data_IF_930752428345
#
_entry.id   IF_930752428345
#
_cell.length_a   1.000
_cell.length_b   1.000
_cell.length_c   1.000
_cell.angle_alpha   90.00
_cell.angle_beta   90.00
_cell.angle_gamma   90.00
#
_symmetry.space_group_name_H-M   'P 1'
#
loop_
_entity.id
_entity.type
_entity.pdbx_description
1 polymer ?
#
# COMPACT_ATOMS: atom_id res chain seq x y z
N UNK A 1 21.01 18.57 8.14
CA UNK A 1 20.74 19.24 8.34
C UNK A 1 18.74 18.24 8.48
N UNK A 2 18.77 18.08 8.88
CA UNK A 2 17.02 17.60 8.83
C UNK A 2 16.11 19.03 9.25
N UNK A 3 15.43 19.54 8.72
CA UNK A 3 14.42 20.64 8.90
C UNK A 3 13.69 20.20 9.97
N UNK A 4 13.19 20.98 11.11
CA UNK A 4 12.17 20.84 11.38
C UNK A 4 10.91 20.45 11.08
N UNK A 5 10.38 19.18 11.22
CA UNK A 5 8.65 18.78 10.68
C UNK A 5 8.09 18.62 11.41
N UNK A 6 6.50 18.89 10.79
CA UNK A 6 5.57 19.88 11.33
C UNK A 6 4.44 19.07 10.57
N UNK A 7 4.07 17.73 10.74
CA UNK A 7 2.49 17.24 10.30
C UNK A 7 2.25 16.14 10.90
N UNK A 8 1.21 15.27 10.88
CA UNK A 8 0.48 14.92 11.75
C UNK A 8 0.62 13.03 11.37
N UNK A 9 0.88 13.02 10.08
CA UNK A 9 1.58 11.40 10.32
C UNK A 9 3.00 11.23 10.24
N UNK A 10 3.80 12.11 9.71
CA UNK A 10 4.89 11.91 10.14
C UNK A 10 4.91 12.07 11.73
N UNK A 11 4.40 12.91 12.50
CA UNK A 11 4.23 13.44 14.04
C UNK A 11 3.98 11.18 14.16
N UNK A 12 3.03 10.95 14.22
CA UNK A 12 2.82 9.73 14.21
C UNK A 12 3.88 8.76 14.30
N UNK A 13 4.65 8.78 13.12
CA UNK A 13 5.91 7.68 12.92
C UNK A 13 6.92 8.36 13.77
N UNK A 14 6.82 9.68 14.09
CA UNK A 14 8.38 10.13 14.83
C UNK A 14 7.66 10.31 16.52
N UNK A 15 6.29 9.58 16.72
CA UNK A 15 5.97 9.85 18.25
C UNK A 15 6.62 8.22 18.36
N UNK A 16 5.94 7.19 17.48
CA UNK A 16 5.98 6.14 17.43
C UNK A 16 7.83 5.64 17.89
N UNK A 17 8.31 6.33 17.13
CA UNK A 17 9.67 6.11 17.33
C UNK A 17 10.71 7.03 18.19
N UNK A 18 9.84 7.32 19.39
CA UNK A 18 10.35 8.67 20.33
C UNK A 18 10.75 7.43 21.36
N UNK A 19 11.74 7.44 21.91
CA UNK A 19 12.77 7.99 21.88
C UNK A 19 13.93 7.59 21.29
N UNK A 20 13.29 6.20 20.58
CA UNK A 20 14.30 5.26 19.97
C UNK A 20 14.96 6.11 18.68
N UNK A 21 14.77 6.71 17.82
CA UNK A 21 14.84 7.18 16.68
C UNK A 21 14.89 8.54 16.78
N UNK A 22 14.18 9.65 17.57
CA UNK A 22 14.01 10.68 17.59
C UNK A 22 13.76 11.42 18.63
N UNK A 23 14.59 12.29 19.28
CA UNK A 23 13.94 13.18 20.49
C UNK A 23 13.14 14.58 20.00
N UNK A 24 12.17 14.33 20.87
CA UNK A 24 10.92 15.21 21.20
C UNK A 24 11.09 16.66 22.17
N UNK A 25 12.05 17.62 21.75
CA UNK A 25 12.61 18.76 22.24
C UNK A 25 11.48 19.74 23.14
N UNK A 26 10.35 19.95 21.90
CA UNK A 26 9.40 20.45 22.76
C UNK A 26 8.04 20.08 21.79
N UNK A 27 6.91 20.67 21.95
CA UNK A 27 5.72 19.89 21.07
C UNK A 27 6.08 20.68 19.92
N UNK A 28 5.44 19.25 19.13
CA UNK A 28 5.49 19.42 17.47
C UNK A 28 6.45 19.69 17.13
N UNK A 29 8.02 19.47 17.40
CA UNK A 29 9.30 19.44 17.04
C UNK A 29 9.77 18.01 18.12
N UNK A 30 10.65 17.79 16.67
CA UNK A 30 11.26 16.18 16.58
C UNK A 30 13.34 16.70 15.71
N UNK A 31 13.88 15.76 16.27
CA UNK A 31 15.11 15.88 15.97
C UNK A 31 15.33 14.41 16.22
N UNK A 32 16.55 13.71 15.08
CA UNK A 32 16.87 12.93 14.89
C UNK A 32 18.25 12.27 16.40
N UNK A 33 18.10 11.64 17.23
CA UNK A 33 18.18 11.44 18.84
C UNK A 33 19.90 11.34 18.50
N UNK A 34 20.75 12.05 18.97
CA UNK A 34 22.32 11.61 18.52
C UNK A 34 22.86 10.85 18.58
N UNK A 35 22.38 9.50 18.47
CA UNK A 35 22.71 7.82 18.42
C UNK A 35 23.43 7.88 17.32
N UNK A 36 23.89 8.96 16.41
CA UNK A 36 24.77 8.11 15.60
C UNK A 36 25.74 7.73 15.85
N UNK A 37 26.20 6.44 15.38
CA UNK A 37 27.10 5.52 16.44
C UNK A 37 27.31 4.61 17.02
N UNK A 38 26.13 4.17 17.07
CA UNK A 38 25.62 2.92 18.09
C UNK A 38 25.26 2.13 16.54
N UNK A 39 25.68 0.75 16.20
CA UNK A 39 25.08 0.10 15.64
C UNK A 39 23.81 -0.69 16.39
N UNK A 40 22.80 -0.38 16.06
CA UNK A 40 21.67 -1.37 17.02
C UNK A 40 21.87 -2.44 15.97
N UNK A 41 21.91 -3.92 17.38
CA UNK A 41 21.89 -5.10 16.42
C UNK A 41 20.50 -5.66 15.61
N UNK A 42 20.90 -5.92 14.35
CA UNK A 42 19.58 -6.16 13.43
C UNK A 42 19.03 -7.23 14.86
N UNK A 43 17.01 -6.69 14.96
CA UNK A 43 16.59 -7.68 15.59
C UNK A 43 16.23 -9.06 15.56
N UNK A 44 16.71 -9.89 15.97
CA UNK A 44 16.99 -11.62 15.55
C UNK A 44 15.42 -11.44 15.41
N UNK A 45 15.15 -12.49 14.04
CA UNK A 45 13.78 -12.97 14.00
C UNK A 45 12.67 -13.42 15.12
N UNK A 46 13.10 -14.06 15.79
CA UNK A 46 12.30 -13.97 17.36
C UNK A 46 12.10 -13.23 18.58
N UNK A 47 11.95 -11.67 17.87
CA UNK A 47 12.04 -10.71 18.49
C UNK A 47 10.40 -9.83 17.99
N UNK A 48 9.98 -10.26 16.88
CA UNK A 48 8.58 -10.00 16.53
C UNK A 48 7.15 -10.76 16.90
N UNK A 49 6.31 -10.61 17.12
CA UNK A 49 5.28 -11.26 17.29
C UNK A 49 4.36 -11.51 16.18
N UNK A 50 4.55 -12.52 15.85
CA UNK A 50 4.24 -13.38 14.71
C UNK A 50 3.17 -14.45 15.40
N UNK A 51 2.06 -14.18 13.89
CA UNK A 51 1.37 -15.61 13.70
C UNK A 51 0.92 -16.09 12.73
N UNK A 52 0.33 -17.34 12.68
CA UNK A 52 0.38 -17.94 11.41
C UNK A 52 -1.05 -18.50 10.91
N UNK A 53 -1.81 -17.77 10.12
CA UNK A 53 -3.06 -18.13 9.94
C UNK A 53 -3.46 -18.89 8.57
N UNK A 54 -3.18 -20.02 8.63
CA UNK A 54 -3.13 -20.51 7.39
C UNK A 54 -1.90 -20.92 6.72
N UNK A 55 -1.63 -20.20 5.40
CA UNK A 55 -0.76 -20.20 4.73
C UNK A 55 -0.38 -18.50 4.85
N UNK A 56 -0.58 -17.82 5.35
CA UNK A 56 -0.29 -16.43 5.82
C UNK A 56 0.47 -15.82 6.73
N UNK A 57 1.58 -15.80 6.98
CA UNK A 57 2.16 -15.24 8.76
C UNK A 57 2.15 -13.98 8.35
N UNK A 58 1.54 -13.34 9.66
CA UNK A 58 1.67 -12.11 9.73
C UNK A 58 2.62 -11.61 10.87
N UNK A 59 3.22 -9.88 10.71
CA UNK A 59 4.06 -10.01 11.68
C UNK A 59 4.02 -8.60 12.36
N UNK A 60 3.76 -8.35 13.66
CA UNK A 60 3.72 -6.63 14.03
C UNK A 60 5.31 -6.31 14.09
N UNK A 61 5.55 -5.64 13.36
CA UNK A 61 6.86 -5.01 13.68
C UNK A 61 6.91 -3.56 12.57
N UNK A 62 7.85 -2.63 12.42
CA UNK A 62 8.08 -1.94 11.75
C UNK A 62 9.12 -3.00 10.60
N UNK A 63 8.20 -2.13 9.31
CA UNK A 63 8.58 -2.75 7.93
C UNK A 63 10.22 -2.95 7.40
N UNK A 64 10.73 -2.28 7.94
CA UNK A 64 12.35 -1.78 7.74
C UNK A 64 13.04 -2.39 8.50
N UNK A 65 12.86 -2.42 9.89
CA UNK A 65 13.33 -3.09 10.78
C UNK A 65 13.43 -5.17 10.40
N UNK A 66 11.91 -4.68 10.54
CA UNK A 66 11.81 -6.84 9.72
C UNK A 66 12.59 -6.86 8.23
N UNK A 67 12.66 -5.87 7.55
CA UNK A 67 13.26 -6.68 6.37
C UNK A 67 15.09 -6.22 6.73
N UNK A 68 15.50 -5.79 7.38
CA UNK A 68 16.68 -5.64 7.88
C UNK A 68 17.37 -7.12 8.66
N UNK A 69 16.32 -7.67 9.25
CA UNK A 69 16.56 -9.08 9.83
C UNK A 69 16.39 -10.41 8.93
N UNK A 70 16.00 -10.29 7.52
CA UNK A 70 15.42 -11.01 6.95
C UNK A 70 16.89 -11.85 6.18
N UNK A 71 16.69 -12.89 5.94
CA UNK A 71 18.06 -13.76 4.66
C UNK A 71 17.60 -12.97 3.55
N UNK A 72 18.55 -12.72 2.98
CA UNK A 72 18.57 -12.45 1.33
C UNK A 72 17.98 -12.86 0.47
N UNK A 73 17.21 -12.92 -0.31
CA UNK A 73 16.95 -13.65 -1.62
C UNK A 73 15.68 -14.60 -0.81
N UNK A 74 14.88 -13.99 -0.47
CA UNK A 74 13.77 -14.83 0.42
C UNK A 74 12.39 -14.86 0.27
N UNK A 75 12.27 -13.42 -0.64
CA UNK A 75 10.83 -13.03 -0.95
C UNK A 75 11.05 -12.82 -2.33
N UNK A 76 9.71 -13.94 -2.89
CA UNK A 76 9.35 -13.52 -4.69
C UNK A 76 8.61 -13.14 -4.97
N UNK A 77 7.93 -11.92 -4.46
CA UNK A 77 7.29 -10.99 -4.90
C UNK A 77 6.74 -10.06 -3.78
N UNK A 78 6.30 -9.02 -3.97
CA UNK A 78 5.88 -7.96 -3.71
C UNK A 78 4.51 -6.94 -4.01
N UNK A 79 2.94 -7.21 -2.84
CA UNK A 79 2.14 -7.02 -3.41
C UNK A 79 1.30 -5.59 -2.60
N UNK A 80 1.44 -4.44 -2.52
CA UNK A 80 1.37 -3.51 -1.59
C UNK A 80 0.69 -2.73 -1.19
N UNK A 81 0.25 -1.97 -0.07
CA UNK A 81 -1.12 -0.17 -0.65
C UNK A 81 -0.50 0.24 0.31
N UNK A 82 0.97 1.20 0.61
CA UNK A 82 1.58 1.78 1.21
C UNK A 82 0.98 3.10 1.76
N UNK A 83 1.17 3.86 3.05
CA UNK A 83 0.73 4.77 2.99
C UNK A 83 1.13 5.96 2.08
N UNK A 84 0.81 6.97 1.69
CA UNK A 84 1.04 7.64 0.59
C UNK A 84 0.88 9.28 1.16
N UNK A 85 1.72 9.24 2.72
CA UNK A 85 1.64 10.65 2.85
C UNK A 85 0.30 11.43 3.54
N UNK A 86 -0.76 10.86 3.37
CA UNK A 86 -2.23 11.07 3.21
C UNK A 86 -2.59 11.28 4.83
N UNK A 87 -2.96 12.50 5.25
CA UNK A 87 -2.92 13.07 6.52
C UNK A 87 -4.12 13.07 6.90
N UNK A 88 -4.45 11.74 8.12
CA UNK A 88 -5.73 11.31 8.67
C UNK A 88 -6.59 12.44 9.26
N UNK A 89 -7.65 12.38 8.97
CA UNK A 89 -8.21 13.73 9.40
C UNK A 89 -8.38 14.53 11.21
N UNK A 90 -8.33 15.03 11.24
CA UNK A 90 -8.27 15.46 12.13
C UNK A 90 -9.30 15.22 13.09
N UNK A 91 -9.34 14.97 14.67
CA UNK A 91 -11.27 14.70 15.56
C UNK A 91 -12.33 15.79 14.87
N UNK A 92 -11.44 17.03 14.68
CA UNK A 92 -11.98 18.39 14.85
C UNK A 92 -12.82 18.02 13.09
N UNK A 93 -12.13 17.97 12.27
CA UNK A 93 -12.50 17.09 10.39
C UNK A 93 -13.48 15.79 10.52
N UNK A 94 -13.20 14.84 11.40
CA UNK A 94 -13.68 13.94 11.67
C UNK A 94 -15.44 13.97 12.02
N UNK A 95 -15.54 15.75 13.16
CA UNK A 95 -16.32 15.54 13.40
C UNK A 95 -17.42 16.13 12.68
N UNK A 96 -16.25 17.26 11.78
CA UNK A 96 -17.23 18.42 10.38
C UNK A 96 -17.79 17.13 9.23
N UNK A 97 -17.01 15.93 9.41
CA UNK A 97 -17.47 14.93 8.33
C UNK A 97 -18.55 14.16 8.88
N UNK A 98 -19.01 13.91 10.30
CA UNK A 98 -19.94 13.50 10.81
C UNK A 98 -21.11 14.15 10.94
N UNK A 99 -20.94 15.33 11.16
CA UNK A 99 -22.03 16.06 10.86
C UNK A 99 -22.51 16.96 9.82
N UNK A 100 -21.86 16.23 8.88
CA UNK A 100 -21.85 16.62 7.09
C UNK A 100 -21.76 17.63 6.55
N UNK A 101 -20.75 18.55 7.41
CA UNK A 101 -20.87 20.24 7.53
C UNK A 101 -19.58 20.18 6.45
N UNK A 102 -19.04 20.67 5.35
CA UNK A 102 -18.23 20.97 4.71
C UNK A 102 -18.65 20.81 2.97
N UNK A 103 -17.70 20.87 2.03
CA UNK A 103 -17.71 21.27 0.55
C UNK A 103 -18.01 19.61 0.42
N UNK A 104 -17.26 18.34 0.86
CA UNK A 104 -18.03 17.30 0.53
C UNK A 104 -19.54 16.88 0.37
N UNK A 105 -20.36 17.86 1.05
CA UNK A 105 -21.57 17.35 1.50
C UNK A 105 -22.47 17.89 0.10
N UNK A 106 -21.85 19.14 -0.24
CA UNK A 106 -22.36 19.73 -1.27
C UNK A 106 -23.23 19.00 -2.54
N UNK A 107 -22.49 18.08 -2.65
CA UNK A 107 -22.61 17.38 -4.09
C UNK A 107 -23.47 16.37 -3.89
N UNK A 108 -24.45 15.41 -4.54
CA UNK A 108 -25.85 14.53 -4.53
C UNK A 108 -24.43 13.20 -3.65
N UNK A 109 -25.01 12.34 -2.54
CA UNK A 109 -24.07 11.08 -2.32
C UNK A 109 -24.14 10.32 -3.45
N UNK A 110 -24.98 10.71 -4.58
CA UNK A 110 -24.37 9.54 -5.97
C UNK A 110 -24.10 10.48 -6.70
N UNK A 111 -23.18 10.53 -7.64
CA UNK A 111 -22.71 10.82 -8.56
C UNK A 111 -22.16 10.04 -9.53
N UNK A 112 -22.54 10.03 -11.12
CA UNK A 112 -22.78 9.42 -12.37
C UNK A 112 -23.32 7.66 -12.00
N UNK A 113 -24.74 7.86 -11.12
CA UNK A 113 -24.96 6.38 -10.72
C UNK A 113 -24.05 5.59 -9.38
N UNK A 114 -23.45 6.02 -9.08
CA UNK A 114 -22.04 5.81 -8.17
C UNK A 114 -22.65 6.12 -6.99
N UNK A 115 -22.68 5.67 -5.84
CA UNK A 115 -22.63 6.07 -4.32
C UNK A 115 -21.26 6.29 -3.75
N UNK A 116 -21.04 7.69 -3.56
CA UNK A 116 -19.52 8.22 -2.81
C UNK A 116 -20.16 8.08 -0.92
N UNK A 117 -18.51 7.30 -0.89
CA UNK A 117 -18.22 7.49 0.45
C UNK A 117 -16.90 8.34 0.67
N UNK A 118 -17.18 9.32 1.67
CA UNK A 118 -16.73 10.12 2.85
C UNK A 118 -14.85 9.55 2.45
N UNK A 119 -14.07 10.26 1.40
CA UNK A 119 -12.76 9.91 1.56
C UNK A 119 -11.92 11.23 1.96
N UNK A 120 -11.12 10.49 2.78
CA UNK A 120 -10.24 11.60 3.52
C UNK A 120 -9.61 12.59 2.61
N UNK A 121 -9.62 13.77 2.42
CA UNK A 121 -8.82 14.95 1.81
C UNK A 121 -7.81 14.80 1.75
N UNK A 122 -6.93 14.74 0.60
CA UNK A 122 -5.81 15.18 0.09
C UNK A 122 -5.56 16.90 1.20
N UNK A 123 -4.20 16.68 1.77
CA UNK A 123 -3.70 17.85 2.50
C UNK A 123 -2.96 18.19 1.39
N UNK A 124 -2.88 19.46 0.52
CA UNK A 124 -2.05 19.86 -0.16
C UNK A 124 -0.53 19.59 0.40
N UNK A 125 0.08 19.08 0.04
CA UNK A 125 1.90 18.28 0.57
C UNK A 125 2.26 19.51 0.12
N UNK A 126 3.55 20.19 0.88
CA UNK A 126 4.18 20.87 0.91
C UNK A 126 5.36 20.18 0.02
N UNK A 127 6.46 21.00 -0.40
CA UNK A 127 8.07 20.43 -0.92
C UNK A 127 8.52 19.56 -0.05
N UNK A 128 7.96 20.03 1.07
CA UNK A 128 9.04 19.86 2.20
C UNK A 128 8.53 18.00 2.19
N UNK A 129 7.31 17.76 2.80
CA UNK A 129 6.05 16.61 2.73
C UNK A 129 6.77 15.63 1.64
N UNK A 130 6.26 15.77 0.61
CA UNK A 130 6.77 15.25 -0.82
C UNK A 130 8.27 14.60 -1.03
N UNK A 131 9.39 15.53 -0.37
CA UNK A 131 10.81 15.01 -0.25
C UNK A 131 10.52 13.80 0.92
N UNK A 132 9.91 14.26 1.99
CA UNK A 132 10.04 13.31 2.96
C UNK A 132 9.11 11.79 2.88
N UNK A 133 8.04 11.78 1.88
CA UNK A 133 7.75 10.92 1.51
C UNK A 133 8.76 10.06 0.10
N UNK A 134 9.41 10.96 -0.93
CA UNK A 134 10.19 10.19 -1.25
C UNK A 134 11.82 9.41 -0.77
N UNK A 135 11.89 10.36 0.48
CA UNK A 135 12.98 9.39 1.51
C UNK A 135 12.49 8.13 2.30
N UNK A 136 11.16 8.39 2.19
CA UNK A 136 10.98 7.02 3.08
C UNK A 136 10.61 6.00 2.33
N UNK A 137 10.60 6.06 0.75
CA UNK A 137 10.53 5.08 -0.65
C UNK A 137 11.76 4.53 -0.59
N UNK A 138 12.40 5.65 -0.77
CA UNK A 138 14.19 5.09 -0.95
C UNK A 138 14.81 4.37 0.12
N UNK A 139 14.74 4.26 1.58
CA UNK A 139 14.73 3.57 2.61
C UNK A 139 14.12 2.43 2.57
N UNK A 140 12.84 2.33 2.40
CA UNK A 140 11.89 1.40 2.30
C UNK A 140 12.53 0.21 1.54
N UNK A 141 12.53 0.87 -0.15
CA UNK A 141 13.38 0.08 -1.24
C UNK A 141 14.93 -0.33 -0.65
N UNK A 142 15.61 0.21 -0.16
CA UNK A 142 17.02 0.34 0.15
C UNK A 142 17.12 -1.18 1.09
N UNK A 143 16.28 -0.93 2.21
CA UNK A 143 15.99 -2.61 2.80
C UNK A 143 15.53 -3.79 2.23
N UNK A 144 14.14 -3.35 1.34
CA UNK A 144 13.79 -4.59 0.21
C UNK A 144 15.00 -5.49 -0.43
N UNK A 145 14.91 -4.58 -1.16
CA UNK A 145 16.45 -5.06 -2.79
C UNK A 145 16.47 -6.42 -2.09
N UNK A 146 17.30 -6.76 -0.66
CA UNK A 146 18.69 -7.82 -0.57
C UNK A 146 17.45 -8.98 -0.34
N UNK A 147 16.44 -8.75 0.57
CA UNK A 147 15.83 -9.80 0.95
C UNK A 147 14.96 -10.31 -0.60
N UNK A 148 14.37 -9.62 -1.86
CA UNK A 148 14.24 -10.02 -3.11
C UNK A 148 14.98 -10.84 -3.80
N UNK A 149 14.36 -12.09 -4.15
CA UNK A 149 14.98 -12.77 -5.67
C UNK A 149 15.30 -12.60 -6.44
N UNK A 150 16.11 -12.18 -7.25
CA UNK A 150 16.22 -11.87 -8.63
C UNK A 150 14.99 -12.17 -9.71
N UNK A 151 14.28 -10.95 -10.10
CA UNK A 151 12.82 -11.20 -11.42
C UNK A 151 12.14 -11.20 -10.27
N UNK A 152 12.05 -10.99 -8.75
CA UNK A 152 11.04 -10.89 -8.34
C UNK A 152 10.31 -9.37 -8.27
N UNK A 153 8.84 -9.35 -8.54
CA UNK A 153 8.15 -8.76 -9.15
C UNK A 153 7.61 -7.88 -7.43
N UNK A 154 7.31 -6.67 -8.06
CA UNK A 154 7.00 -5.55 -7.28
C UNK A 154 5.83 -4.58 -7.22
N UNK A 155 4.90 -5.11 -6.84
CA UNK A 155 3.35 -3.86 -7.16
C UNK A 155 3.43 -2.88 -5.68
N UNK A 156 3.20 -2.14 -6.30
CA UNK A 156 2.90 -0.82 -5.48
C UNK A 156 1.76 0.09 -5.39
N UNK A 157 0.74 -0.09 -4.59
CA UNK A 157 -0.39 0.86 -4.96
C UNK A 157 -0.19 2.43 -4.90
N UNK A 158 -0.43 3.79 -5.71
CA UNK A 158 -0.34 4.45 -5.57
C UNK A 158 -1.23 5.46 -5.76
N UNK A 159 -1.03 6.67 -4.93
CA UNK A 159 -1.93 8.02 -5.59
C UNK A 159 -1.42 8.42 -6.64
N UNK A 160 -2.58 8.63 -7.89
CA UNK A 160 -2.38 9.33 -9.02
C UNK A 160 -1.23 10.73 -9.11
N UNK A 161 -1.40 11.24 -8.08
CA UNK A 161 -1.11 12.74 -8.16
C UNK A 161 0.73 12.42 -7.63
N UNK A 162 0.63 11.08 -6.36
CA UNK A 162 2.45 11.25 -5.80
C UNK A 162 2.82 10.30 -6.75
N UNK A 163 2.20 9.26 -7.81
CA UNK A 163 2.74 8.10 -8.42
C UNK A 163 4.19 7.99 -8.66
N UNK A 164 4.50 9.55 -9.44
CA UNK A 164 5.64 9.72 -9.93
C UNK A 164 6.98 9.99 -8.63
N UNK A 165 6.59 10.24 -7.64
CA UNK A 165 7.32 10.58 -6.57
C UNK A 165 7.82 9.02 -5.79
N UNK A 166 6.77 8.01 -5.50
CA UNK A 166 7.47 6.84 -5.44
C UNK A 166 7.51 5.91 -6.36
N UNK A 167 7.35 6.44 -7.61
CA UNK A 167 8.31 5.59 -9.10
C UNK A 167 9.81 6.08 -8.81
N UNK A 168 10.06 7.47 -8.93
CA UNK A 168 11.79 8.03 -8.86
C UNK A 168 12.27 7.49 -7.84
N UNK A 169 12.02 7.32 -6.20
CA UNK A 169 12.22 6.88 -5.55
C UNK A 169 13.06 5.43 -5.41
N UNK A 170 11.71 4.60 -6.28
CA UNK A 170 11.79 2.67 -6.30
C UNK A 170 12.87 2.80 -7.89
N UNK A 171 13.00 3.18 -8.56
CA UNK A 171 13.64 3.18 -9.41
C UNK A 171 15.23 3.68 -9.14
N UNK A 172 15.21 4.48 -8.53
CA UNK A 172 16.63 5.23 -8.05
C UNK A 172 16.95 4.33 -6.84
N UNK A 173 16.40 3.45 -6.72
CA UNK A 173 16.46 2.30 -5.24
C UNK A 173 17.59 1.12 -6.43
N UNK A 174 17.49 0.98 -7.52
CA UNK A 174 17.47 0.05 -8.60
C UNK A 174 16.89 -1.17 -8.71
N UNK A 175 15.69 -0.63 -8.67
CA UNK A 175 14.69 -1.64 -9.31
C UNK A 175 13.75 -1.03 -10.24
N UNK A 176 13.80 -2.19 -11.57
CA UNK A 176 13.54 -1.75 -12.69
C UNK A 176 11.98 -1.98 -12.63
N UNK A 177 11.71 -0.45 -13.31
CA UNK A 177 10.31 0.20 -13.73
C UNK A 177 9.82 -0.81 -14.88
N UNK A 178 8.66 -1.24 -14.63
CA UNK A 178 8.22 -2.35 -15.41
C UNK A 178 6.41 -1.81 -16.24
N UNK A 179 5.90 -0.73 -15.74
CA UNK A 179 5.11 0.32 -16.25
C UNK A 179 3.84 0.09 -14.81
N UNK A 180 2.46 0.22 -15.00
CA UNK A 180 1.68 0.28 -14.14
C UNK A 180 0.76 -0.91 -14.27
N UNK A 181 -0.32 -1.55 -13.37
CA UNK A 181 -1.62 -2.29 -13.68
C UNK A 181 -2.65 -0.92 -13.12
N UNK A 182 -3.32 -0.38 -14.16
CA UNK A 182 -4.83 0.32 -14.08
C UNK A 182 -5.45 -0.42 -13.08
N UNK A 183 -5.73 -0.14 -11.94
CA UNK A 183 -7.31 -0.42 -11.10
C UNK A 183 -8.53 0.72 -11.68
N UNK A 184 -9.00 0.22 -12.63
CA UNK A 184 -10.02 1.13 -13.36
C UNK A 184 -11.33 1.09 -12.59
N UNK A 185 -11.62 1.96 -11.46
CA UNK A 185 -12.56 2.21 -10.62
C UNK A 185 -13.09 3.97 -10.66
N UNK A 186 -14.81 3.55 -10.61
CA UNK A 186 -15.39 4.87 -11.16
C UNK A 186 -15.73 6.27 -9.85
N UNK A 187 -15.40 5.49 -8.88
CA UNK A 187 -15.99 6.67 -7.54
C UNK A 187 -14.78 7.50 -6.93
N UNK A 188 -13.93 7.60 -7.54
CA UNK A 188 -11.98 8.42 -7.47
C UNK A 188 -12.42 9.80 -7.11
N UNK A 189 -11.94 10.57 -6.71
CA UNK A 189 -11.91 12.25 -6.15
C UNK A 189 -11.28 12.97 -8.01
N UNK A 190 -12.33 14.09 -7.36
CA UNK A 190 -12.16 15.26 -8.23
C UNK A 190 -13.62 15.63 -8.68
N UNK A 191 -14.07 16.44 -9.66
CA UNK A 191 -14.94 16.77 -10.73
C UNK A 191 -15.45 18.10 -9.89
N UNK A 192 -14.73 18.18 -8.37
CA UNK A 192 -15.18 19.29 -7.56
C UNK A 192 -15.64 20.69 -8.26
N UNK A 193 -16.23 21.41 -7.97
CA UNK A 193 -17.15 23.11 -8.42
C UNK A 193 -15.88 23.48 -7.61
N UNK A 194 -15.31 25.00 -8.53
CA UNK A 194 -15.13 26.09 -7.71
C UNK A 194 -15.84 26.42 -5.98
N UNK A 195 -15.24 26.23 -4.78
CA UNK A 195 -15.59 26.76 -3.30
C UNK A 195 -15.75 28.36 -3.85
N UNK A 196 -17.40 28.29 -3.21
CA UNK A 196 -17.61 29.45 -2.95
C UNK A 196 -17.87 30.30 -4.31
N UNK A 197 -18.00 29.50 -5.56
CA UNK A 197 -18.20 30.18 -7.15
C UNK A 197 -18.75 29.07 -7.78
N UNK A 198 -19.12 27.50 -7.10
CA UNK A 198 -20.04 26.88 -7.51
C UNK A 198 -21.25 26.82 -8.48
N UNK A 199 -22.07 27.71 -8.41
CA UNK A 199 -22.81 28.47 -8.92
C UNK A 199 -22.76 29.40 -10.40
N UNK A 200 -22.05 30.09 -9.96
CA UNK A 200 -21.11 30.91 -10.78
C UNK A 200 -20.50 29.91 -12.63
N UNK A 201 -18.99 29.32 -11.72
CA UNK A 201 -18.60 28.13 -12.88
C UNK A 201 -18.93 27.03 -12.75
N UNK A 202 -20.64 26.65 -13.23
CA UNK A 202 -21.45 25.71 -12.78
C UNK A 202 -20.70 24.67 -13.85
N UNK A 203 -20.04 24.50 -14.86
CA UNK A 203 -19.36 24.15 -15.87
C UNK A 203 -18.07 23.85 -15.89
N UNK A 204 -16.95 24.24 -14.57
CA UNK A 204 -16.03 24.06 -14.15
C UNK A 204 -15.85 22.98 -13.20
N UNK A 205 -14.83 22.34 -13.55
CA UNK A 205 -14.13 20.95 -12.38
C UNK A 205 -13.15 21.73 -12.05
N UNK A 206 -12.16 21.88 -10.90
CA UNK A 206 -11.14 22.73 -9.88
C UNK A 206 -10.23 21.05 -10.92
N UNK A 207 -10.13 20.44 -11.15
CA UNK A 207 -9.27 18.75 -11.29
C UNK A 207 -10.74 17.88 -12.48
N UNK A 208 -9.70 17.17 -12.97
CA UNK A 208 -10.57 16.06 -13.60
C UNK A 208 -10.57 15.25 -12.20
N UNK A 209 -12.00 14.42 -12.80
CA UNK A 209 -12.12 13.29 -12.37
C UNK A 209 -11.48 12.03 -11.84
N UNK A 210 -10.76 11.65 -11.05
CA UNK A 210 -9.64 10.18 -11.21
C UNK A 210 -10.68 8.89 -11.46
N UNK A 211 -10.49 8.45 -12.31
CA UNK A 211 -11.11 6.86 -12.37
C UNK A 211 -10.32 5.66 -12.22
N UNK A 212 -9.25 5.72 -11.91
CA UNK A 212 -8.45 4.99 -11.64
C UNK A 212 -7.37 5.05 -10.83
N UNK A 213 -6.82 4.21 -9.74
CA UNK A 213 -5.92 3.94 -9.10
C UNK A 213 -4.22 3.35 -9.96
N UNK A 214 -3.56 4.27 -9.59
CA UNK A 214 -2.48 3.17 -10.15
C UNK A 214 -1.67 2.22 -9.60
N UNK A 215 -1.00 0.85 -9.73
CA UNK A 215 -0.38 0.16 -9.06
C UNK A 215 0.75 -0.01 -9.92
N UNK A 216 1.97 0.86 -9.73
CA UNK A 216 3.53 0.74 -10.28
C UNK A 216 3.85 -0.68 -10.16
N UNK A 217 4.26 -1.14 -11.05
CA UNK A 217 5.52 -2.60 -11.40
C UNK A 217 6.41 -2.48 -11.65
N UNK A 218 7.17 -2.67 -10.56
CA UNK A 218 8.80 -2.81 -10.56
C UNK A 218 9.00 -4.21 -10.63
N UNK A 219 10.08 -4.67 -10.74
CA UNK A 219 10.86 -5.79 -10.86
C UNK A 219 12.54 -5.59 -10.15
N UNK A 220 13.00 -6.40 -9.01
CA UNK A 220 14.33 -6.46 -8.87
C UNK A 220 14.92 -7.18 -10.66
N UNK A 221 15.98 -6.87 -10.62
CA UNK A 221 16.96 -6.80 -12.02
C UNK A 221 16.79 -8.57 -11.90
N UNK A 222 16.98 -9.13 -13.23
CA UNK A 222 17.42 -10.45 -13.23
C UNK A 222 18.48 -11.50 -13.52
N UNK A 223 18.50 -12.47 -13.19
CA UNK A 223 19.82 -13.12 -13.16
C UNK A 223 20.30 -13.76 -14.83
N UNK A 224 20.89 -12.99 -15.50
CA UNK A 224 20.73 -14.00 -17.09
C UNK A 224 19.33 -13.50 -17.33
N UNK A 225 18.96 -14.63 -18.32
CA UNK A 225 17.99 -14.31 -19.31
C UNK A 225 16.67 -14.50 -18.44
N UNK A 226 15.32 -14.19 -18.97
CA UNK A 226 14.38 -14.09 -18.37
C UNK A 226 13.58 -15.47 -18.06
N UNK A 227 14.21 -16.54 -19.66
CA UNK A 227 14.24 -18.17 -19.36
C UNK A 227 14.85 -18.82 -17.59
N UNK A 228 15.98 -18.56 -17.81
CA UNK A 228 17.19 -18.93 -16.84
C UNK A 228 16.98 -18.46 -15.48
N UNK A 229 16.49 -17.57 -15.26
CA UNK A 229 15.92 -16.58 -14.27
C UNK A 229 14.84 -17.41 -13.97
N UNK A 230 13.74 -17.58 -14.80
CA UNK A 230 12.52 -18.49 -14.27
C UNK A 230 12.86 -20.21 -13.76
N UNK A 231 14.01 -20.48 -14.47
CA UNK A 231 14.10 -21.63 -14.13
C UNK A 231 15.22 -21.88 -12.37
N UNK A 232 16.03 -20.76 -12.56
CA UNK A 232 16.64 -20.63 -11.20
C UNK A 232 15.52 -20.20 -9.95
N UNK A 233 15.13 -18.93 -10.12
CA UNK A 233 14.51 -18.32 -9.00
C UNK A 233 12.77 -18.13 -9.10
N UNK A 234 12.12 -19.22 -10.01
CA UNK A 234 10.62 -18.95 -10.51
C UNK A 234 10.30 -17.85 -10.33
N UNK A 235 10.25 -16.80 -10.60
CA UNK A 235 10.62 -15.08 -11.01
C UNK A 235 11.05 -14.60 -12.15
N UNK A 236 10.35 -13.54 -12.31
CA UNK A 236 10.83 -12.53 -13.96
C UNK A 236 9.97 -12.24 -14.68
N UNK A 237 8.34 -12.54 -14.55
CA UNK A 237 7.23 -12.58 -15.68
C UNK A 237 6.05 -12.59 -14.65
N UNK A 238 5.38 -12.52 -15.47
CA UNK A 238 3.80 -12.49 -14.52
C UNK A 238 2.99 -14.02 -15.15
N UNK A 239 2.46 -14.17 -14.19
CA UNK A 239 1.29 -15.26 -14.87
C UNK A 239 0.20 -15.32 -15.25
N UNK A 240 0.13 -15.97 -16.47
CA UNK A 240 -0.90 -15.33 -17.19
C UNK A 240 -2.32 -16.21 -16.42
N UNK A 241 -3.35 -15.46 -17.09
CA UNK A 241 -4.80 -16.40 -16.69
C UNK A 241 -5.23 -17.43 -17.31
N UNK A 242 -4.84 -17.38 -18.21
CA UNK A 242 -4.75 -18.86 -19.25
C UNK A 242 -3.35 -18.64 -20.45
N UNK A 243 -3.49 -19.90 -20.55
CA UNK A 243 -2.49 -19.92 -21.67
C UNK A 243 -2.58 -18.96 -22.74
N UNK A 244 -3.80 -19.15 -23.60
CA UNK A 244 -4.18 -18.00 -24.73
C UNK A 244 -3.82 -16.39 -23.67
N UNK A 245 -4.29 -16.14 -22.32
CA UNK A 245 -4.86 -14.57 -22.58
C UNK A 245 -3.80 -14.45 -21.32
N UNK A 246 -2.49 -12.92 -22.07
CA UNK A 246 -1.92 -12.39 -20.83
C UNK A 246 -2.65 -12.04 -20.00
N UNK A 247 -1.52 -11.58 -19.11
CA UNK A 247 -2.06 -10.75 -17.72
C UNK A 247 -2.30 -9.18 -18.45
N UNK A 248 -3.71 -8.47 -17.94
CA UNK A 248 -3.39 -7.25 -18.76
C UNK A 248 -3.07 -6.30 -17.93
N UNK A 249 -2.46 -5.34 -18.24
CA UNK A 249 -2.53 -4.41 -17.37
C UNK A 249 -3.94 -3.34 -16.96
N UNK A 250 -4.81 -3.46 -17.48
CA UNK A 250 -5.89 -2.97 -16.95
C UNK A 250 -7.12 -3.87 -15.96
N UNK A 251 -7.65 -3.53 -14.85
CA UNK A 251 -8.26 -4.49 -13.97
C UNK A 251 -9.50 -3.75 -13.86
N UNK A 252 -10.63 -3.76 -14.52
CA UNK A 252 -12.18 -3.32 -13.92
C UNK A 252 -12.13 -3.41 -12.86
N UNK A 253 -12.53 -2.66 -11.47
CA UNK A 253 -12.67 -3.01 -9.96
C UNK A 253 -13.98 -2.69 -9.87
N UNK A 254 -15.01 -3.30 -8.67
CA UNK A 254 -16.07 -2.40 -8.02
C UNK A 254 -15.24 -1.43 -6.67
N UNK A 255 -16.24 -0.52 -6.37
CA UNK A 255 -15.34 -0.36 -4.34
C UNK A 255 -15.42 -1.74 -3.87
N UNK A 256 -14.66 -1.27 -3.02
CA UNK A 256 -14.89 -2.48 -1.63
C UNK A 256 -16.55 -2.60 -1.12
N UNK A 257 -16.58 -3.78 -1.57
CA UNK A 257 -18.20 -4.01 -1.04
C UNK A 257 -18.80 -4.12 0.21
N UNK A 258 -19.89 -3.86 0.71
CA UNK A 258 -20.53 -3.32 2.34
C UNK A 258 -19.87 -4.51 3.05
N UNK A 259 -20.15 -6.15 2.31
CA UNK A 259 -19.74 -7.60 3.13
C UNK A 259 -18.22 -7.64 3.47
N UNK A 260 -17.60 -7.18 2.16
CA UNK A 260 -16.30 -7.61 3.04
C UNK A 260 -15.66 -6.06 3.76
N UNK A 261 -16.04 -4.74 4.27
CA UNK A 261 -15.91 -3.93 5.24
C UNK A 261 -16.36 -4.23 6.62
N UNK A 262 -17.82 -5.40 6.46
CA UNK A 262 -17.99 -5.68 7.98
C UNK A 262 -16.80 -6.66 7.99
N UNK A 263 -16.36 -7.59 7.35
CA UNK A 263 -15.06 -8.38 7.90
C UNK A 263 -13.94 -7.59 8.41
N UNK A 264 -13.61 -6.58 7.72
CA UNK A 264 -12.37 -6.06 8.19
C UNK A 264 -12.49 -4.57 8.23
N UNK A 265 -12.99 -3.72 8.55
CA UNK A 265 -13.37 -2.05 8.94
C UNK A 265 -12.32 -1.25 9.35
N UNK A 266 -11.57 -1.23 7.72
CA UNK A 266 -10.08 -0.73 7.65
C UNK A 266 -10.34 0.48 6.49
N UNK A 267 -10.26 1.75 6.69
CA UNK A 267 -10.68 2.88 5.84
C UNK A 267 -9.96 2.27 4.08
N UNK A 268 -9.15 1.73 4.25
CA UNK A 268 -8.50 1.66 3.18
C UNK A 268 -8.15 0.33 2.04
N UNK A 269 -9.28 -0.69 2.91
CA UNK A 269 -9.81 -2.16 2.68
C UNK A 269 -10.07 -2.14 1.04
N UNK A 270 -8.66 -3.11 0.25
CA UNK A 270 -8.91 -2.93 -0.73
C UNK A 270 -10.04 -4.59 -1.45
N UNK A 271 -10.66 -4.22 -2.17
CA UNK A 271 -11.38 -5.46 -3.07
C UNK A 271 -10.59 -6.78 -2.90
N UNK A 272 -11.27 -7.69 -2.68
CA UNK A 272 -10.67 -8.67 -2.79
C UNK A 272 -10.98 -10.00 -4.06
N UNK A 273 -11.68 -9.23 -4.61
CA UNK A 273 -11.50 -9.97 -6.34
C UNK A 273 -10.38 -8.96 -6.88
N UNK A 274 -9.96 -7.88 -7.08
CA UNK A 274 -9.16 -7.32 -7.50
C UNK A 274 -7.69 -8.02 -6.73
N UNK A 275 -7.59 -7.69 -5.93
CA UNK A 275 -6.28 -7.94 -5.30
C UNK A 275 -5.77 -9.56 -5.39
N UNK A 276 -7.04 -10.74 -5.85
CA UNK A 276 -6.27 -12.10 -5.81
C UNK A 276 -6.00 -12.34 -7.40
N UNK A 277 -6.45 -11.06 -8.40
CA UNK A 277 -5.81 -11.19 -9.60
C UNK A 277 -4.38 -10.33 -10.12
N UNK A 278 -3.78 -9.77 -9.05
CA UNK A 278 -2.44 -8.79 -9.05
C UNK A 278 -2.14 -10.26 -8.36
N UNK A 279 -2.36 -10.70 -7.17
CA UNK A 279 -1.49 -11.59 -6.22
C UNK A 279 -1.08 -12.90 -6.94
N UNK A 280 -2.25 -13.41 -7.87
CA UNK A 280 -2.34 -14.73 -8.56
C UNK A 280 -1.17 -14.21 -9.58
N UNK A 281 -1.22 -13.10 -10.00
CA UNK A 281 -0.11 -12.81 -11.46
C UNK A 281 1.18 -12.55 -11.30
N UNK A 282 1.87 -12.08 -9.57
CA UNK A 282 2.76 -11.84 -9.09
C UNK A 282 3.96 -12.93 -9.23
N UNK A 283 3.47 -13.93 -9.02
CA UNK A 283 4.04 -15.67 -9.01
C UNK A 283 3.97 -16.13 -10.37
N UNK A 284 4.73 -16.28 -11.35
CA UNK A 284 4.66 -16.30 -12.74
C UNK A 284 4.35 -17.91 -13.01
N UNK A 285 5.05 -18.63 -11.89
CA UNK A 285 5.45 -19.90 -11.75
C UNK A 285 4.06 -20.50 -10.55
N UNK A 286 3.45 -19.60 -10.01
CA UNK A 286 2.45 -19.93 -8.69
C UNK A 286 3.20 -20.68 -7.69
N UNK A 287 4.18 -20.31 -7.63
CA UNK A 287 5.18 -20.64 -6.15
C UNK A 287 5.84 -19.90 -5.89
N UNK A 288 6.26 -19.67 -3.99
CA UNK A 288 6.37 -18.49 -3.46
C UNK A 288 6.32 -18.21 -2.66
N UNK A 289 6.86 -17.08 -2.09
CA UNK A 289 6.04 -16.31 -0.71
C UNK A 289 5.91 -14.45 -1.44
N UNK A 290 4.88 -13.92 -1.19
CA UNK A 290 4.42 -12.66 -1.99
C UNK A 290 3.81 -12.07 -0.34
N UNK A 291 4.64 -10.64 -0.38
CA UNK A 291 5.20 -9.57 1.06
C UNK A 291 4.23 -8.82 0.94
N UNK A 292 3.63 -8.46 1.50
CA UNK A 292 2.88 -7.03 1.96
C UNK A 292 3.37 -6.15 3.61
N UNK A 293 4.06 -5.24 3.23
CA UNK A 293 5.12 -4.39 3.67
C UNK A 293 4.67 -3.58 4.72
N UNK A 294 3.29 -3.18 4.26
CA UNK A 294 2.51 -2.39 4.66
C UNK A 294 0.81 -3.45 4.84
N UNK A 295 0.45 -4.19 5.52
CA UNK A 295 -1.13 -4.65 5.27
C UNK A 295 -1.91 -4.72 5.74
N UNK A 296 -1.82 -3.38 6.95
CA UNK A 296 -3.37 -3.01 7.60
C UNK A 296 -4.15 -4.52 7.82
N UNK A 297 -5.02 -4.26 7.67
CA UNK A 297 -6.37 -5.45 7.85
C UNK A 297 -6.08 -6.20 7.15
N UNK A 298 -5.20 -6.79 6.49
CA UNK A 298 -4.35 -8.36 5.66
C UNK A 298 -5.35 -8.57 4.69
N UNK A 299 -5.74 -7.61 3.56
CA UNK A 299 -6.58 -7.69 2.49
C UNK A 299 -5.55 -8.24 1.56
N UNK A 300 -4.24 -8.55 1.38
CA UNK A 300 -3.27 -9.11 0.29
C UNK A 300 -2.93 -10.26 1.22
N UNK A 301 -2.92 -10.48 2.29
CA UNK A 301 -2.76 -12.14 2.62
C UNK A 301 -3.89 -13.32 2.62
N UNK A 302 -5.50 -12.27 2.45
CA UNK A 302 -6.35 -13.02 2.06
C UNK A 302 -6.44 -13.49 0.91
N UNK A 303 -5.83 -12.34 0.12
CA UNK A 303 -5.96 -12.79 -1.49
C UNK A 303 -5.06 -13.42 -2.11
N UNK A 304 -3.74 -13.70 -1.08
CA UNK A 304 -2.87 -15.16 -1.78
C UNK A 304 -3.31 -16.10 -1.17
N UNK A 305 -3.77 -16.43 0.75
CA UNK A 305 -4.22 -17.36 0.77
C UNK A 305 -5.91 -17.84 -0.06
N UNK A 306 -6.29 -16.79 -0.79
CA UNK A 306 -7.74 -17.39 -1.65
C UNK A 306 -7.48 -17.90 -2.97
N UNK A 307 -5.71 -17.81 -3.56
CA UNK A 307 -4.85 -18.36 -4.95
C UNK A 307 -3.99 -19.35 -4.45
N UNK A 308 -4.27 -19.61 -2.94
CA UNK A 308 -3.19 -21.07 -2.78
C UNK A 308 -1.58 -20.65 -2.68
N UNK A 309 -1.60 -19.23 -1.93
CA UNK A 309 -0.07 -18.82 -2.33
C UNK A 309 0.42 -18.41 -0.67
N UNK A 310 1.68 -19.25 0.01
CA UNK A 310 2.33 -18.51 0.53
C UNK A 310 2.62 -16.63 1.09
N UNK A 311 2.32 -15.97 1.73
CA UNK A 311 2.62 -15.04 1.67
C UNK A 311 2.42 -14.60 3.29
N UNK A 312 3.64 -13.76 3.72
CA UNK A 312 3.66 -12.54 5.17
C UNK A 312 3.41 -11.62 4.71
N UNK A 313 2.83 -10.80 5.92
CA UNK A 313 1.99 -9.27 5.97
C UNK A 313 2.96 -8.67 6.99
N UNK A 314 2.87 -7.69 6.91
CA UNK A 314 3.94 -6.83 8.25
C UNK A 314 3.21 -5.44 8.79
N UNK A 315 2.67 -5.34 9.67
CA UNK A 315 2.00 -4.02 10.35
C UNK A 315 2.53 -3.88 11.40
N UNK A 316 3.10 -2.50 11.76
CA UNK A 316 3.41 -1.99 12.81
C UNK A 316 2.09 -1.21 13.81
N UNK A 317 0.83 -1.15 13.23
CA UNK A 317 -0.11 -0.51 14.59
C UNK A 317 -1.03 -1.84 14.91
N UNK A 318 -0.83 -2.07 16.11
CA UNK A 318 -0.86 -3.40 17.01
C UNK A 318 -2.91 -3.36 16.50
N UNK A 319 -3.17 -1.93 16.49
CA UNK A 319 -4.93 -2.07 16.20
C UNK A 319 -5.39 -2.73 14.91
N UNK A 320 -4.86 -2.08 14.25
CA UNK A 320 -4.87 -3.40 12.27
C UNK A 320 -4.28 -4.50 12.50
N UNK A 321 -3.08 -5.03 13.33
CA UNK A 321 -2.66 -6.20 13.82
C UNK A 321 -4.09 -7.07 13.77
N UNK A 322 -4.48 -6.44 14.96
CA UNK A 322 -5.44 -7.89 15.24
C UNK A 322 -6.95 -7.66 14.60
N UNK A 323 -6.96 -6.60 13.83
CA UNK A 323 -8.14 -6.80 13.00
C UNK A 323 -7.66 -7.50 11.86
N UNK A 324 -6.19 -7.41 11.39
CA UNK A 324 -5.74 -8.96 10.49
C UNK A 324 -6.10 -9.99 11.04
N UNK A 325 -5.49 -10.40 11.89
CA UNK A 325 -6.12 -11.76 12.48
C UNK A 325 -7.31 -12.07 12.61
N UNK A 326 -8.11 -11.64 12.61
CA UNK A 326 -9.49 -11.80 12.61
C UNK A 326 -10.43 -11.65 11.40
N UNK A 327 -9.98 -10.65 10.52
CA UNK A 327 -10.39 -10.68 9.13
C UNK A 327 -9.60 -11.79 7.75
N UNK A 328 -8.07 -11.81 8.28
CA UNK A 328 -7.69 -12.71 6.72
C UNK A 328 -8.29 -13.80 6.82
N UNK A 329 -9.02 -14.95 7.68
CA UNK A 329 -9.04 -16.31 7.59
C UNK A 329 -10.36 -16.06 6.52
N UNK A 330 -11.63 -14.75 6.86
CA UNK A 330 -12.72 -14.89 6.49
C UNK A 330 -12.58 -14.04 5.13
N UNK A 331 -11.79 -12.96 5.26
CA UNK A 331 -11.69 -12.31 3.71
C UNK A 331 -11.52 -13.38 2.92
N UNK A 332 -10.84 -14.73 2.88
CA UNK A 332 -9.54 -15.29 2.53
C UNK A 332 -11.08 -16.51 1.50
N UNK A 333 -11.86 -16.82 2.60
CA UNK A 333 -13.11 -17.94 2.26
C UNK A 333 -14.44 -16.59 2.02
N UNK A 334 -14.27 -15.08 1.79
CA UNK A 334 -14.77 -14.01 1.27
C UNK A 334 -15.00 -14.60 -0.72
N UNK A 335 -15.99 -15.26 -1.07
CA UNK A 335 -16.14 -15.21 -2.62
C UNK A 335 -15.53 -16.07 -3.44
N UNK A 336 -14.52 -16.89 -2.53
CA UNK A 336 -13.49 -18.02 -3.23
C UNK A 336 -14.06 -18.35 -4.43
N UNK A 337 -15.20 -19.07 -4.43
CA UNK A 337 -15.63 -19.98 -5.94
C UNK A 337 -15.88 -19.10 -6.97
N UNK A 338 -16.25 -17.32 -6.35
CA UNK A 338 -16.51 -16.28 -7.79
C UNK A 338 -14.86 -16.16 -8.83
N UNK A 339 -14.00 -16.33 -7.66
CA UNK A 339 -13.04 -15.77 -8.52
C UNK A 339 -12.16 -16.66 -8.82
N UNK A 340 -12.98 -18.10 -9.17
CA UNK A 340 -11.86 -19.31 -10.12
C UNK A 340 -13.07 -19.21 -11.61
N UNK A 341 -13.65 -18.06 -12.01
CA UNK A 341 -14.11 -18.15 -13.40
C UNK A 341 -13.52 -17.13 -14.50
N UNK A 342 -12.65 -16.67 -14.03
CA UNK A 342 -12.13 -15.52 -14.82
C UNK A 342 -11.01 -15.42 -14.98
#
# INVERSE_FOLDING_TARGET
MLGDVTDSSVRSYLRLNTPRLFERPRRGHYRLSGIAGQEIPAPTPDTFRTVVLGQATLVLADCVQWLASREPESVHAVVTDPPYGLVEYSAKEQTKLRNRRGGVWRLPPTFDGVQRSPLPRFTVMSPDDVEVLGLFFVRWATALIPVLVPGANVVVAANPLLSHVVATALAGSGLERRGEVVRLVTTMRGGDRPKGAHREFADVSVMPRSMWEPWLVFRKPIDGTVRDNLRKWRTGGFRRPSDERPFGDVIRSAPTRKEERALAPHPSLKPQRFLRRVVRAVLPLGEGTVLDPFCGSGSTLAAASAVDYESIGIEMDPHYYEMAVDAVPSLARYQREQAMLF
#
